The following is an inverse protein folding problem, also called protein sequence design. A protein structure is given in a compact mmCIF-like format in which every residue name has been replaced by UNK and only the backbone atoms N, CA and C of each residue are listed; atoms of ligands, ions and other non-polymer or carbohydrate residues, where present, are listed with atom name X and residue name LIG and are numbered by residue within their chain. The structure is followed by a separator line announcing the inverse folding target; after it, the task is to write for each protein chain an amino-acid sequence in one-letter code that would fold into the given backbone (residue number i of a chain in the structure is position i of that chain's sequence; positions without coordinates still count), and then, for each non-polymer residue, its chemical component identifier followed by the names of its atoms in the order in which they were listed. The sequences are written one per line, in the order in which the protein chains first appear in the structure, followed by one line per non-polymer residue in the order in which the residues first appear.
data_IF_505978149335
#
_entry.id   IF_505978149335
#
_cell.length_a   1.000
_cell.length_b   1.000
_cell.length_c   1.000
_cell.angle_alpha   90.00
_cell.angle_beta   90.00
_cell.angle_gamma   90.00
#
_symmetry.space_group_name_H-M   'P 1'
#
loop_
_entity.id
_entity.type
_entity.pdbx_description
1 polymer ?
#
# COMPACT_ATOMS: atom_id res chain seq x y z
N UNK A 1 -13.71 19.97 4.70
CA UNK A 1 -12.62 20.50 6.15
C UNK A 1 -12.47 21.48 5.83
N UNK A 2 -12.03 22.20 6.71
CA UNK A 2 -11.26 23.31 6.18
C UNK A 2 -10.45 23.98 8.19
N UNK A 3 -9.13 24.32 7.69
CA UNK A 3 -7.98 24.12 9.19
C UNK A 3 -7.99 22.49 10.35
N UNK A 4 -9.01 22.10 9.63
CA UNK A 4 -9.26 20.69 10.78
C UNK A 4 -10.68 20.65 10.89
N UNK A 5 -11.55 21.49 10.98
CA UNK A 5 -12.37 21.80 11.30
C UNK A 5 -13.63 21.10 9.80
N UNK A 6 -14.69 20.57 10.39
CA UNK A 6 -15.91 20.03 9.74
C UNK A 6 -16.65 21.48 9.45
N UNK A 7 -16.63 21.71 8.55
CA UNK A 7 -17.68 23.13 7.54
C UNK A 7 -19.17 22.60 6.95
N UNK A 8 -19.16 21.59 6.17
CA UNK A 8 -19.85 20.76 5.75
C UNK A 8 -19.90 19.17 5.77
N UNK A 9 -20.75 19.07 6.00
CA UNK A 9 -21.14 17.45 5.20
C UNK A 9 -22.65 16.92 4.83
N UNK A 10 -22.40 16.22 3.73
CA UNK A 10 -23.83 15.87 2.96
C UNK A 10 -23.07 14.28 2.51
N UNK A 11 -24.36 13.33 2.88
CA UNK A 11 -24.30 12.05 2.69
C UNK A 11 -25.81 11.75 1.73
N UNK A 12 -25.60 11.16 0.36
CA UNK A 12 -26.97 10.66 -0.62
C UNK A 12 -28.16 9.66 0.23
N UNK A 13 -27.00 8.68 1.19
CA UNK A 13 -28.11 7.69 1.82
C UNK A 13 -27.01 7.79 3.20
N UNK A 14 -27.58 7.14 3.84
CA UNK A 14 -26.79 6.79 5.42
C UNK A 14 -25.56 5.90 5.36
N UNK A 15 -24.49 6.45 6.11
CA UNK A 15 -23.29 6.39 5.91
C UNK A 15 -22.99 4.39 6.42
N UNK A 16 -22.42 3.84 5.46
CA UNK A 16 -22.28 2.80 5.17
C UNK A 16 -20.61 2.40 5.51
N UNK A 17 -19.96 1.25 5.76
CA UNK A 17 -18.44 0.44 5.07
C UNK A 17 -18.77 0.15 3.65
N UNK A 18 -17.65 0.68 2.83
CA UNK A 18 -17.59 0.31 1.31
C UNK A 18 -16.14 -0.05 1.19
N UNK A 19 -16.01 -0.92 0.17
CA UNK A 19 -15.08 -1.14 -0.55
C UNK A 19 -14.09 0.06 -0.83
N UNK A 20 -13.08 0.55 -0.35
CA UNK A 20 -12.14 1.66 -1.07
C UNK A 20 -11.43 1.35 -1.78
N UNK A 21 -11.14 0.46 -2.40
CA UNK A 21 -10.98 -0.05 -3.41
C UNK A 21 -9.27 0.03 -3.85
N UNK A 22 -8.51 1.30 -5.01
CA UNK A 22 -7.27 1.99 -4.55
C UNK A 22 -6.74 2.43 -3.46
N UNK A 23 -7.82 3.49 -3.02
CA UNK A 23 -7.31 4.16 -2.06
C UNK A 23 -6.78 3.03 -0.58
N UNK A 24 -6.96 1.86 -0.47
CA UNK A 24 -6.37 0.72 0.05
C UNK A 24 -4.36 0.91 0.18
N UNK A 25 -4.06 1.00 -1.02
CA UNK A 25 -2.95 0.96 -1.38
C UNK A 25 -2.25 2.12 -0.37
N UNK A 26 -3.02 3.27 0.19
CA UNK A 26 -1.95 4.36 1.03
C UNK A 26 -2.54 3.72 2.56
N UNK A 27 -3.20 2.84 2.90
CA UNK A 27 -2.98 2.21 4.15
C UNK A 27 -1.83 1.14 4.13
N UNK A 28 -1.89 0.60 2.89
CA UNK A 28 -0.95 -0.46 2.93
C UNK A 28 0.86 0.32 2.86
N UNK A 29 0.46 1.62 2.41
CA UNK A 29 2.11 2.64 2.25
C UNK A 29 2.37 2.88 3.80
N UNK A 30 1.14 3.25 4.66
CA UNK A 30 1.41 3.66 6.16
C UNK A 30 2.10 2.25 6.61
N UNK A 31 0.99 1.27 6.36
CA UNK A 31 1.82 -0.14 7.34
C UNK A 31 3.08 -0.76 6.88
N UNK A 32 3.70 -0.62 5.46
CA UNK A 32 4.98 -0.33 5.17
C UNK A 32 6.01 0.87 6.03
N UNK A 33 5.65 2.16 6.31
CA UNK A 33 6.20 3.17 7.08
C UNK A 33 6.33 2.73 8.38
N UNK A 34 5.31 2.33 9.17
CA UNK A 34 5.49 1.60 10.60
C UNK A 34 6.22 0.53 10.66
N UNK A 35 6.39 -0.38 9.54
CA UNK A 35 7.42 -1.64 9.54
C UNK A 35 8.72 -0.94 9.15
N UNK A 36 9.25 -0.08 8.57
CA UNK A 36 10.21 0.78 8.51
C UNK A 36 10.82 1.00 9.69
N UNK A 37 9.83 1.97 10.51
CA UNK A 37 10.07 2.61 11.80
C UNK A 37 10.47 1.69 12.98
N UNK A 38 10.28 0.64 12.82
CA UNK A 38 9.97 -0.39 13.76
C UNK A 38 11.42 -1.56 13.53
N UNK A 39 11.91 -1.41 12.11
CA UNK A 39 13.28 -2.10 11.93
C UNK A 39 12.83 -3.35 11.17
N UNK A 40 11.77 -3.57 10.82
CA UNK A 40 11.28 -5.00 10.33
C UNK A 40 11.11 -5.11 8.91
N UNK A 41 11.59 -4.09 8.43
CA UNK A 41 11.53 -3.45 6.51
C UNK A 41 12.60 -2.66 6.14
N UNK A 42 13.34 -2.65 5.20
CA UNK A 42 13.94 -1.76 4.56
C UNK A 42 13.92 -1.11 2.88
N UNK A 43 13.62 0.05 2.67
CA UNK A 43 13.53 0.10 1.57
C UNK A 43 14.46 -0.42 0.63
N UNK A 44 15.44 -0.23 0.99
CA UNK A 44 16.82 -1.06 -0.20
C UNK A 44 17.19 -2.74 0.09
N UNK A 45 16.13 -3.10 0.81
CA UNK A 45 15.89 -4.78 0.76
C UNK A 45 15.82 -5.20 -0.35
N UNK A 46 16.40 -6.16 -0.97
CA UNK A 46 16.31 -7.08 -2.31
C UNK A 46 15.17 -7.95 -2.48
N UNK A 47 14.33 -7.70 -3.42
CA UNK A 47 13.56 -8.79 -3.60
C UNK A 47 13.52 -10.15 -3.10
N UNK A 48 14.84 -10.49 -3.89
CA UNK A 48 15.61 -11.77 -3.66
C UNK A 48 15.78 -12.51 -2.62
N UNK A 49 15.82 -11.60 -1.36
CA UNK A 49 16.00 -11.59 0.01
C UNK A 49 14.83 -11.60 0.95
N UNK A 50 13.92 -10.81 0.39
CA UNK A 50 12.69 -10.65 0.69
C UNK A 50 11.73 -11.78 0.41
N UNK A 51 11.57 -12.52 -0.33
CA UNK A 51 10.45 -13.53 -0.82
C UNK A 51 11.59 -14.98 -1.26
N UNK A 52 13.04 -14.84 -0.67
CA UNK A 52 13.59 -16.23 -0.98
C UNK A 52 12.81 -17.66 -1.29
N UNK A 53 11.71 -18.29 -0.33
CA UNK A 53 10.99 -19.05 -0.98
C UNK A 53 9.92 -18.91 -2.20
N UNK A 54 9.59 -17.90 -2.25
CA UNK A 54 8.67 -17.88 -3.59
C UNK A 54 9.31 -17.25 -4.83
N UNK A 55 10.68 -17.18 -5.38
CA UNK A 55 11.37 -17.23 -6.36
C UNK A 55 11.16 -18.20 -7.53
N UNK A 56 11.07 -17.16 -8.90
CA UNK A 56 10.97 -18.48 -9.72
C UNK A 56 11.86 -19.07 -10.05
N UNK A 57 11.72 -20.36 -10.68
CA UNK A 57 13.23 -21.21 -11.21
C UNK A 57 14.54 -20.59 -12.04
N UNK A 58 13.66 -19.58 -12.88
CA UNK A 58 14.60 -18.76 -13.45
C UNK A 58 14.29 -17.21 -12.66
N UNK A 59 15.93 -16.73 -12.20
CA UNK A 59 15.60 -15.51 -11.67
C UNK A 59 16.34 -14.51 -12.58
N UNK A 60 15.78 -13.57 -13.36
CA UNK A 60 16.50 -12.44 -14.02
C UNK A 60 16.99 -11.67 -13.60
N UNK A 61 18.11 -10.94 -14.32
CA UNK A 61 18.47 -9.83 -13.70
C UNK A 61 17.72 -8.50 -13.19
N UNK A 62 16.94 -7.88 -13.44
CA UNK A 62 16.08 -7.03 -13.31
C UNK A 62 15.14 -7.43 -11.46
N UNK A 63 15.04 -8.33 -11.81
CA UNK A 63 13.86 -9.27 -10.40
C UNK A 63 15.20 -9.15 -9.35
N UNK A 64 16.74 -9.64 -9.57
CA UNK A 64 18.02 -9.45 -9.11
C UNK A 64 18.03 -7.75 -8.66
N UNK A 65 17.85 -7.04 -9.25
CA UNK A 65 17.93 -6.00 -8.60
C UNK A 65 16.82 -5.08 -8.14
N UNK A 66 15.25 -5.30 -8.55
CA UNK A 66 14.36 -5.34 -7.45
C UNK A 66 14.33 -4.79 -6.53
N UNK A 67 13.97 -4.21 -5.73
CA UNK A 67 13.80 -3.64 -3.94
C UNK A 67 12.75 -3.43 -3.37
N UNK A 68 12.26 -2.99 -2.39
CA UNK A 68 11.18 -2.97 -1.73
C UNK A 68 10.45 -1.30 -2.11
N UNK A 69 11.49 -0.63 -2.16
CA UNK A 69 11.21 0.64 -2.86
C UNK A 69 10.05 0.26 -4.34
N UNK A 70 10.84 -0.05 -4.70
CA UNK A 70 10.82 -0.45 -6.38
C UNK A 70 8.95 -1.01 -6.69
N UNK A 71 8.40 -1.54 -5.66
CA UNK A 71 7.44 -2.55 -5.45
C UNK A 71 6.19 -1.02 -4.70
N UNK A 72 6.65 0.05 -4.20
CA UNK A 72 5.64 1.32 -3.73
C UNK A 72 5.66 2.24 -4.25
N UNK A 73 6.92 2.44 -5.98
CA UNK A 73 6.77 3.63 -6.75
C UNK A 73 5.64 2.56 -7.67
N UNK A 74 5.28 1.87 -8.05
CA UNK A 74 4.95 1.24 -9.25
C UNK A 74 5.70 0.92 -10.29
N UNK A 75 7.45 1.08 -9.90
CA UNK A 75 8.39 0.68 -10.54
C UNK A 75 9.11 -0.75 -11.01
N UNK A 76 8.52 -1.50 -10.43
CA UNK A 76 8.96 -2.71 -10.02
C UNK A 76 9.76 -3.25 -11.22
N UNK A 77 9.27 -3.10 -12.70
CA UNK A 77 9.78 -3.27 -14.26
C UNK A 77 9.28 -4.65 -14.91
N UNK A 78 7.78 -4.87 -14.67
CA UNK A 78 6.70 -5.66 -15.19
C UNK A 78 6.16 -4.72 -16.18
N UNK A 79 6.24 -5.52 -17.47
CA UNK A 79 5.34 -4.41 -18.71
C UNK A 79 4.16 -4.25 -18.11
N UNK A 80 3.33 -5.01 -17.56
CA UNK A 80 2.34 -4.83 -17.33
C UNK A 80 1.22 -4.83 -16.01
N UNK A 81 0.01 -3.84 -15.90
CA UNK A 81 -0.48 -4.08 -14.85
C UNK A 81 -1.20 -5.46 -14.34
N UNK A 82 -0.57 -5.99 -13.21
CA UNK A 82 -1.24 -7.46 -12.82
C UNK A 82 -2.20 -7.49 -11.36
N UNK A 83 -3.12 -8.48 -11.19
CA UNK A 83 -3.64 -8.74 -9.99
C UNK A 83 -5.02 -7.79 -10.32
N UNK A 84 -5.31 -6.93 -11.18
CA UNK A 84 -6.28 -6.21 -11.63
C UNK A 84 -7.65 -6.75 -11.31
N UNK A 85 -8.81 -6.12 -10.75
CA UNK A 85 -10.00 -6.53 -10.49
C UNK A 85 -10.80 -7.46 -11.49
N UNK A 86 -10.97 -7.38 -12.33
CA UNK A 86 -11.23 -8.46 -13.46
C UNK A 86 -10.20 -9.62 -14.30
N UNK A 87 -9.06 -9.60 -13.69
CA UNK A 87 -7.97 -10.65 -13.58
C UNK A 87 -8.26 -11.07 -12.42
N UNK A 88 -8.22 -11.18 -11.03
CA UNK A 88 -7.98 -12.00 -10.27
C UNK A 88 -9.10 -13.30 -9.91
N UNK A 89 -10.04 -13.08 -10.67
CA UNK A 89 -11.19 -14.37 -10.49
C UNK A 89 -10.66 -15.68 -11.86
N UNK A 90 -10.30 -15.33 -12.65
CA UNK A 90 -9.36 -15.80 -13.79
C UNK A 90 -7.93 -16.55 -13.52
N UNK A 91 -7.60 -16.23 -12.08
CA UNK A 91 -6.09 -17.13 -11.51
C UNK A 91 -6.81 -18.30 -11.33
N UNK A 92 -6.19 -19.59 -11.74
CA UNK A 92 -5.97 -20.87 -10.63
C UNK A 92 -5.28 -21.05 -9.43
N UNK A 93 -3.88 -20.02 -9.94
CA UNK A 93 -2.78 -20.69 -8.78
C UNK A 93 -3.90 -20.03 -7.39
N UNK A 94 -3.12 -20.35 -6.56
CA UNK A 94 -4.07 -19.85 -4.91
C UNK A 94 -2.53 -18.89 -4.48
N UNK A 95 -1.36 -19.39 -5.17
CA UNK A 95 -0.34 -19.12 -4.21
C UNK A 95 0.16 -17.73 -5.45
N UNK A 96 -0.43 -16.51 -5.24
CA UNK A 96 -0.13 -15.06 -5.72
C UNK A 96 0.90 -14.71 -5.32
N UNK A 97 1.69 -15.02 -4.52
CA UNK A 97 3.04 -14.21 -4.35
C UNK A 97 4.18 -15.39 -5.57
N UNK A 98 3.98 -16.21 -5.45
CA UNK A 98 4.93 -17.02 -6.52
C UNK A 98 4.51 -16.44 -7.83
N UNK A 99 3.02 -16.67 -7.96
CA UNK A 99 2.49 -16.21 -9.52
C UNK A 99 3.38 -14.69 -10.27
N UNK A 100 3.32 -13.84 -8.84
CA UNK A 100 3.51 -12.26 -9.48
C UNK A 100 5.22 -12.45 -9.53
N UNK A 101 5.86 -13.16 -8.68
CA UNK A 101 7.52 -13.39 -8.70
C UNK A 101 7.91 -13.91 -10.09
N UNK A 102 6.96 -14.34 -10.67
CA UNK A 102 7.20 -15.11 -12.06
C UNK A 102 6.76 -14.38 -12.95
N UNK A 103 6.13 -13.35 -13.18
CA UNK A 103 5.59 -12.22 -14.24
C UNK A 103 7.53 -11.98 -14.62
N UNK A 104 7.59 -11.65 -15.61
CA UNK A 104 8.79 -11.48 -16.25
C UNK A 104 9.53 -9.98 -15.97
N UNK A 105 10.41 -9.36 -15.72
CA UNK A 105 10.60 -8.10 -15.16
C UNK A 105 11.09 -7.37 -16.88
N UNK A 106 10.44 -6.95 -17.32
CA UNK A 106 11.37 -6.63 -18.77
C UNK A 106 12.28 -5.31 -18.99
N UNK A 107 12.07 -4.08 -17.95
CA UNK A 107 12.60 -2.76 -17.26
C UNK A 107 13.01 -2.89 -16.52
N UNK A 108 14.42 -2.51 -15.88
CA UNK A 108 15.21 -2.28 -15.27
C UNK A 108 14.34 -1.17 -14.00
N UNK A 109 14.53 -2.11 -13.02
CA UNK A 109 13.29 -1.57 -11.64
C UNK A 109 14.05 0.23 -11.89
N UNK A 110 12.97 0.81 -10.96
CA UNK A 110 12.99 2.17 -10.64
C UNK A 110 13.17 3.18 -12.15
N UNK A 111 12.95 2.23 -13.44
CA UNK A 111 13.06 2.98 -14.56
C UNK A 111 11.59 3.52 -15.04
N UNK A 112 11.17 2.40 -15.37
CA UNK A 112 9.57 2.60 -15.58
C UNK A 112 8.32 2.51 -15.02
N UNK A 113 7.48 3.91 -14.77
CA UNK A 113 5.85 3.40 -14.14
C UNK A 113 5.36 2.70 -14.76
N UNK A 114 4.53 1.65 -14.14
CA UNK A 114 3.11 0.61 -14.49
C UNK A 114 2.62 0.66 -13.47
N UNK A 115 1.47 1.52 -13.47
CA UNK A 115 0.37 1.40 -12.55
C UNK A 115 -0.02 -0.40 -12.41
N UNK A 116 0.12 -0.87 -10.88
CA UNK A 116 -0.28 -2.59 -10.83
C UNK A 116 -0.48 -2.67 -9.73
N UNK A 117 -1.30 -3.75 -9.46
CA UNK A 117 -1.47 -4.58 -8.03
C UNK A 117 -0.53 -4.97 -7.70
N UNK A 118 0.25 -5.83 -7.78
CA UNK A 118 1.64 -6.83 -7.74
C UNK A 118 2.55 -5.97 -6.55
N UNK A 119 2.89 -4.70 -6.42
CA UNK A 119 3.85 -3.78 -5.72
C UNK A 119 2.83 -4.08 -4.46
N UNK A 120 1.95 -3.36 -4.47
CA UNK A 120 1.22 -2.96 -3.14
C UNK A 120 1.10 -4.38 -2.64
N UNK A 121 0.55 -5.83 -3.46
CA UNK A 121 0.31 -6.84 -2.65
C UNK A 121 1.47 -7.10 -1.77
N UNK A 122 2.52 -7.69 -2.95
CA UNK A 122 3.65 -8.01 -2.33
C UNK A 122 4.37 -6.96 -0.72
N UNK A 123 4.25 -6.02 -0.88
CA UNK A 123 4.58 -4.81 -0.16
C UNK A 123 3.68 -5.30 1.33
N UNK A 124 2.72 -5.39 1.33
CA UNK A 124 1.74 -5.80 2.01
C UNK A 124 1.90 -7.38 2.85
N UNK A 125 2.07 -8.62 1.53
CA UNK A 125 2.74 -10.07 2.56
C UNK A 125 3.81 -9.71 3.61
N UNK A 126 4.82 -8.32 2.70
CA UNK A 126 6.32 -8.40 3.62
C UNK A 126 5.79 -8.03 5.12
N UNK A 127 4.88 -7.18 5.09
CA UNK A 127 3.97 -6.32 6.21
C UNK A 127 4.01 -8.03 7.20
N UNK A 128 3.03 -8.89 6.97
CA UNK A 128 2.63 -9.57 7.07
C UNK A 128 3.29 -10.51 7.67
N UNK A 129 4.43 -10.96 6.88
CA UNK A 129 5.10 -11.86 6.92
C UNK A 129 6.28 -11.48 8.80
N UNK A 130 6.69 -11.21 8.53
CA UNK A 130 7.46 -9.90 9.48
C UNK A 130 6.58 -9.87 10.91
N UNK A 131 5.56 -9.17 10.60
CA UNK A 131 5.13 -9.13 11.70
C UNK A 131 4.56 -10.15 12.05
N UNK A 132 4.16 -11.08 11.53
CA UNK A 132 3.27 -12.13 11.93
C UNK A 132 1.50 -12.37 12.23
N UNK A 133 1.33 -11.29 11.46
CA UNK A 133 -0.28 -11.14 11.76
C UNK A 133 -0.50 -10.45 10.16
N UNK A 134 -1.66 -10.40 10.17
CA UNK A 134 -2.55 -9.52 9.06
C UNK A 134 -2.34 -8.00 8.76
N UNK A 135 -2.86 -7.48 7.76
CA UNK A 135 -2.92 -5.72 7.97
C UNK A 135 -3.94 -5.45 8.86
N UNK A 136 -4.79 -5.94 8.83
CA UNK A 136 -6.06 -5.17 10.15
C UNK A 136 -5.67 -5.50 11.25
N UNK A 137 -4.40 -6.67 11.70
CA UNK A 137 -4.34 -7.20 13.12
C UNK A 137 -3.03 -6.13 13.54
N UNK A 138 -2.14 -5.73 12.33
CA UNK A 138 -0.67 -5.16 12.07
C UNK A 138 -1.73 -3.50 12.14
N UNK A 139 -1.97 -3.24 11.35
CA UNK A 139 -2.51 -1.47 11.93
C UNK A 139 -3.27 -1.18 12.89
N UNK A 140 -4.59 -1.95 13.44
CA UNK A 140 -4.59 -1.78 14.87
C UNK A 140 -4.70 -0.77 15.67
N UNK A 141 -3.71 -1.26 16.48
CA UNK A 141 -2.81 -0.73 17.31
C UNK A 141 -2.50 0.42 17.12
N UNK A 142 -1.28 0.58 15.54
CA UNK A 142 -0.81 1.66 15.26
C UNK A 142 -1.46 3.00 14.94
N UNK A 143 -2.25 2.25 14.18
CA UNK A 143 -3.54 3.40 13.12
C UNK A 143 -4.67 3.72 13.49
N UNK A 144 -5.63 2.36 13.46
CA UNK A 144 -7.07 2.21 13.38
C UNK A 144 -7.22 2.80 14.57
N UNK A 145 -6.93 2.30 15.91
CA UNK A 145 -7.42 2.57 17.43
C UNK A 145 -6.97 4.21 17.61
N UNK A 146 -6.24 4.51 17.05
CA UNK A 146 -5.98 6.36 17.32
C UNK A 146 -7.01 6.96 16.37
N UNK A 147 -7.22 6.32 15.31
CA UNK A 147 -8.31 7.08 14.08
C UNK A 147 -9.57 6.94 14.71
N UNK A 148 -9.79 5.73 15.39
CA UNK A 148 -11.32 5.27 15.84
C UNK A 148 -11.92 4.80 14.84
N UNK A 149 -11.35 4.19 14.06
CA UNK A 149 -11.53 3.10 13.09
C UNK A 149 -12.04 1.88 13.90
N UNK A 150 -12.79 1.20 13.64
CA UNK A 150 -13.53 -0.03 14.77
C UNK A 150 -14.05 -1.37 13.53
N UNK A 151 -12.96 -2.06 14.01
CA UNK A 151 -13.45 -3.38 13.05
C UNK A 151 -13.42 -3.26 11.53
N UNK A 152 -12.45 -2.81 11.47
CA UNK A 152 -12.38 -2.34 9.47
C UNK A 152 -12.04 -3.99 8.79
N UNK A 153 -12.60 -4.56 8.38
CA UNK A 153 -12.69 -6.04 7.09
C UNK A 153 -11.69 -5.57 5.71
N UNK A 154 -11.03 -6.35 5.37
CA UNK A 154 -10.07 -5.99 4.53
C UNK A 154 -10.24 -7.37 3.53
N UNK A 155 -9.83 -7.89 2.31
CA UNK A 155 -10.37 -8.61 1.26
C UNK A 155 -8.81 -9.53 1.30
N UNK A 156 -8.97 -11.12 1.10
CA UNK A 156 -7.81 -11.57 1.27
C UNK A 156 -7.04 -12.47 -0.18
N UNK A 157 -6.29 -12.67 -0.33
CA UNK A 157 -6.10 -14.03 -1.27
C UNK A 157 -6.29 -15.04 -1.47
N UNK A 158 -6.11 -16.24 -1.92
CA UNK A 158 -6.55 -17.26 -1.47
C UNK A 158 -6.27 -17.69 -0.62
N UNK A 159 -4.91 -17.53 -0.01
CA UNK A 159 -4.21 -18.48 1.35
C UNK A 159 -4.69 -17.34 2.43
N UNK A 160 -5.49 -16.87 1.88
CA UNK A 160 -5.95 -15.61 3.86
C UNK A 160 -4.79 -14.50 3.96
N UNK A 161 -4.30 -14.21 3.20
CA UNK A 161 -3.10 -12.63 2.98
C UNK A 161 -4.65 -11.69 2.96
N UNK A 162 -3.79 -10.48 3.67
CA UNK A 162 -4.99 -8.97 3.07
C UNK A 162 -3.92 -8.79 1.80
N UNK A 163 -4.75 -8.58 1.27
CA UNK A 163 -4.92 -8.06 -0.62
C UNK A 163 -4.45 -6.39 -0.40
N UNK A 164 -3.23 -6.46 -0.14
CA UNK A 164 -2.61 -5.05 0.35
C UNK A 164 -2.88 -4.09 -0.98
N UNK A 165 -3.48 -4.31 -2.02
CA UNK A 165 -3.77 -3.44 -3.21
C UNK A 165 -4.64 -2.96 -3.73
N UNK A 166 -5.64 -3.92 -2.39
CA UNK A 166 -7.19 -3.40 -2.81
C UNK A 166 -8.26 -3.93 -1.72
N UNK A 167 -9.44 -4.02 -1.51
CA UNK A 167 -10.41 -4.40 -0.68
C UNK A 167 -10.49 -4.07 1.04
N UNK A 168 -9.54 -2.90 1.18
CA UNK A 168 -10.08 -2.36 2.71
C UNK A 168 -11.72 -2.12 2.43
N UNK A 169 -12.40 -1.99 3.59
CA UNK A 169 -13.73 -1.70 4.21
C UNK A 169 -13.59 -0.53 4.75
N UNK A 170 -13.50 0.46 4.64
CA UNK A 170 -14.24 1.53 5.55
C UNK A 170 -15.43 2.39 5.32
N UNK A 171 -15.82 3.33 6.27
CA UNK A 171 -17.09 4.53 6.06
C UNK A 171 -15.85 5.89 5.93
N UNK A 172 -16.72 6.60 5.18
CA UNK A 172 -16.51 7.57 4.33
C UNK A 172 -15.86 8.75 5.75
N UNK A 173 -16.42 8.66 6.59
CA UNK A 173 -15.90 9.37 8.30
C UNK A 173 -14.53 9.10 8.91
N UNK A 174 -14.22 7.34 8.30
CA UNK A 174 -13.29 6.75 8.83
C UNK A 174 -11.80 7.17 7.52
N UNK A 175 -12.17 7.44 6.16
CA UNK A 175 -11.10 7.91 5.57
C UNK A 175 -11.04 8.83 5.32
N UNK A 176 -12.09 9.77 5.73
CA UNK A 176 -11.43 11.15 5.79
C UNK A 176 -10.87 11.30 6.90
N UNK A 177 -10.84 10.71 8.40
CA UNK A 177 -10.00 10.71 9.30
C UNK A 177 -8.09 10.60 9.26
N UNK A 178 -8.20 9.26 8.23
CA UNK A 178 -7.10 8.95 7.39
C UNK A 178 -6.19 10.35 6.42
N UNK A 179 -7.66 11.19 5.91
CA UNK A 179 -6.98 12.17 5.25
C UNK A 179 -6.17 13.27 6.17
N UNK A 180 -6.75 13.81 7.30
CA UNK A 180 -6.72 14.24 8.10
C UNK A 180 -5.37 13.97 9.08
N UNK A 181 -4.89 12.95 8.98
CA UNK A 181 -4.10 12.39 9.90
C UNK A 181 -3.10 12.51 8.66
N UNK A 182 -2.37 12.70 7.37
CA UNK A 182 -1.79 12.54 6.36
C UNK A 182 -1.69 14.33 6.48
N UNK A 183 -2.87 14.95 6.43
CA UNK A 183 -2.34 16.14 6.46
C UNK A 183 -1.72 17.25 7.77
N UNK A 184 -1.99 15.93 9.03
CA UNK A 184 -1.57 16.73 10.17
C UNK A 184 0.01 15.94 10.41
N UNK A 185 0.42 15.44 8.94
CA UNK A 185 2.07 14.87 8.84
C UNK A 185 2.23 13.62 9.71
N UNK A 186 1.37 12.81 9.63
CA UNK A 186 1.54 11.98 10.84
C UNK A 186 1.00 12.28 12.13
N UNK A 187 0.53 13.31 12.70
CA UNK A 187 -0.15 13.78 13.86
C UNK A 187 -1.61 13.06 14.50
N UNK A 188 -1.77 12.72 15.45
CA UNK A 188 -3.59 12.44 15.92
C UNK A 188 -3.42 13.01 17.61
N UNK A 189 -4.70 13.81 17.91
CA UNK A 189 -4.29 14.35 18.91
C UNK A 189 -3.36 15.07 19.76
N UNK A 190 -2.18 15.35 18.91
CA UNK A 190 -1.28 15.90 19.30
C UNK A 190 -0.16 14.95 19.84
N UNK A 191 -0.47 13.50 19.31
CA UNK A 191 0.74 12.70 19.53
C UNK A 191 1.06 12.17 17.73
N UNK A 192 2.79 12.08 17.52
CA UNK A 192 3.63 11.52 16.49
C UNK A 192 3.04 9.96 16.80
N UNK A 193 2.14 10.01 15.51
CA UNK A 193 2.01 8.11 15.20
C UNK A 193 2.64 7.53 14.13
N UNK A 194 2.82 8.25 13.15
CA UNK A 194 4.00 7.92 12.11
C UNK A 194 4.77 9.09 11.81
N UNK A 195 6.00 8.82 11.23
CA UNK A 195 7.11 9.73 11.49
C UNK A 195 7.41 10.86 10.01
N UNK A 196 6.97 12.31 10.59
CA UNK A 196 6.58 13.17 9.68
C UNK A 196 7.70 13.15 8.16
N UNK A 197 8.79 12.59 8.85
CA UNK A 197 9.93 12.13 7.24
C UNK A 197 8.85 11.07 6.31
N UNK A 198 8.24 9.72 6.93
CA UNK A 198 7.70 8.79 6.39
C UNK A 198 6.58 9.45 5.45
N UNK A 199 5.45 10.31 6.36
CA UNK A 199 4.54 11.29 5.10
C UNK A 199 5.03 12.17 4.52
N UNK A 200 6.10 12.79 4.25
CA UNK A 200 6.53 13.95 3.78
C UNK A 200 7.12 12.87 2.32
N UNK A 201 8.08 11.54 2.68
CA UNK A 201 8.32 10.97 1.22
C UNK A 201 7.45 10.15 0.82
N UNK A 202 6.53 9.66 1.48
CA UNK A 202 4.97 8.51 0.75
C UNK A 202 4.39 9.59 -0.15
N UNK A 203 4.75 10.92 0.12
CA UNK A 203 3.76 11.90 -0.53
C UNK A 203 4.80 12.63 -1.48
N UNK A 204 5.65 12.50 -1.70
CA UNK A 204 6.57 13.14 -2.76
C UNK A 204 6.39 12.31 -3.83
N UNK A 205 6.72 13.02 -4.94
CA UNK A 205 7.13 12.55 -6.30
C UNK A 205 8.25 11.85 -6.49
N UNK A 206 8.14 10.36 -7.16
CA UNK A 206 8.99 9.59 -7.73
C UNK A 206 9.74 10.51 -8.63
N UNK A 207 11.02 9.67 -9.19
CA UNK A 207 11.96 10.57 -9.92
C UNK A 207 11.20 9.73 -12.12
N UNK A 208 10.39 8.99 -12.03
CA UNK A 208 9.54 8.21 -12.94
C UNK A 208 8.13 9.14 -12.88
N UNK A 209 7.75 9.57 -12.35
CA UNK A 209 6.32 9.86 -11.87
C UNK A 209 5.58 10.94 -11.41
N UNK A 210 4.58 11.28 -11.49
CA UNK A 210 3.42 11.99 -10.18
C UNK A 210 3.38 11.31 -9.16
N UNK A 211 3.85 10.22 -8.34
CA UNK A 211 3.53 9.18 -7.79
C UNK A 211 4.70 8.81 -6.83
N UNK A 212 4.05 9.01 -5.48
CA UNK A 212 4.81 8.78 -4.12
C UNK A 212 5.04 7.07 -3.94
N UNK A 213 5.40 6.59 -3.01
CA UNK A 213 4.98 5.57 -1.94
C UNK A 213 3.10 5.10 -2.34
N UNK A 214 2.94 4.63 -2.98
CA UNK A 214 1.60 4.46 -3.49
C UNK A 214 0.45 5.63 -3.49
N UNK A 215 0.94 6.92 -3.34
CA UNK A 215 0.62 7.63 -3.37
C UNK A 215 -0.01 8.61 -4.89
N UNK A 216 -0.75 9.12 -5.02
CA UNK A 216 -0.74 9.72 -6.27
C UNK A 216 -0.15 11.51 -6.45
N UNK A 217 0.00 12.12 -7.06
CA UNK A 217 0.68 13.51 -6.96
C UNK A 217 -0.50 14.30 -7.70
N UNK A 218 -0.99 15.22 -7.39
CA UNK A 218 -1.75 16.33 -7.93
C UNK A 218 -1.10 17.36 -8.37
N UNK A 219 -0.97 17.78 -9.18
CA UNK A 219 -1.02 19.37 -10.43
C UNK A 219 -0.52 20.55 -9.76
N UNK A 220 -0.95 20.34 -8.36
CA UNK A 220 -0.77 22.04 -7.24
C UNK A 220 -0.48 21.25 -6.17
N UNK A 221 0.37 20.08 -5.99
CA UNK A 221 1.16 20.15 -4.93
C UNK A 221 0.16 19.11 -4.24
N UNK A 222 -0.96 19.01 -4.19
CA UNK A 222 -2.03 17.81 -3.86
C UNK A 222 -1.43 16.44 -3.71
N UNK A 223 -1.94 15.45 -3.33
CA UNK A 223 -1.84 13.92 -3.64
C UNK A 223 -2.88 13.27 -2.83
N UNK A 224 -3.32 12.08 -3.64
CA UNK A 224 -4.94 11.40 -3.33
C UNK A 224 -4.39 10.22 -3.02
N UNK A 225 -4.96 9.59 -2.32
CA UNK A 225 -5.09 7.57 -2.74
C UNK A 225 -5.87 7.10 -3.56
N UNK A 226 -5.58 6.20 -4.19
CA UNK A 226 -5.74 5.81 -5.17
C UNK A 226 -5.12 4.34 -5.28
#
# INVERSE_FOLDING_TARGET
TKDGDLINEWYSEPECRRNIYSATKSFTSCAVGFAVQEGLLSLDEKLTDAFPEDLPDVIDDNLKMATVRDLLTMCLGQEQGSLMGEQRPLYQEDDWVKMSLAIPFQYKPGTHFVYNNVGPYLAGILVQRRSGCDLVSYLTPRLFKHLGIKRPTWETDPLGNSFGAGGLFLTLSELHKFGLFYLNKGKWNGKQILSEKWIEESTAASDTDNYGYLFWRGKYNSYRAD
#
